data_IF_654878043910
#
_entry.id   IF_654878043910
#
_cell.length_a   1.000
_cell.length_b   1.000
_cell.length_c   1.000
_cell.angle_alpha   90.00
_cell.angle_beta   90.00
_cell.angle_gamma   90.00
#
_symmetry.space_group_name_H-M   'P 1'
#
loop_
_entity.id
_entity.type
_entity.pdbx_description
1 polymer ?
#
# COMPACT_ATOMS: atom_id res chain seq x y z
N UNK A 1 -18.41 -7.11 -13.57
CA UNK A 1 -17.43 -8.00 -13.18
C UNK A 1 -16.42 -6.26 -13.32
N UNK A 2 -16.36 -5.88 -14.19
CA UNK A 2 -15.23 -4.79 -14.34
C UNK A 2 -14.70 -4.16 -12.91
N UNK A 3 -15.79 -3.57 -12.33
CA UNK A 3 -15.28 -3.11 -11.04
C UNK A 3 -14.64 -4.11 -10.02
N UNK A 4 -14.35 -4.84 -9.47
CA UNK A 4 -13.91 -6.04 -8.99
C UNK A 4 -12.55 -6.25 -9.35
N UNK A 5 -12.71 -6.76 -10.86
CA UNK A 5 -10.59 -6.76 -11.44
C UNK A 5 -10.33 -5.51 -11.33
N UNK A 6 -10.82 -4.27 -10.99
CA UNK A 6 -10.08 -2.99 -11.12
C UNK A 6 -9.89 -2.95 -9.72
N UNK A 7 -10.64 -3.11 -8.70
CA UNK A 7 -10.70 -3.02 -7.11
C UNK A 7 -9.73 -4.28 -6.73
N UNK A 8 -9.51 -5.29 -7.40
CA UNK A 8 -8.13 -5.95 -6.95
C UNK A 8 -6.93 -5.80 -7.40
N UNK A 9 -6.46 -4.88 -9.19
CA UNK A 9 -5.32 -4.41 -9.11
C UNK A 9 -5.15 -3.02 -9.21
N UNK A 10 -5.96 -2.43 -7.74
CA UNK A 10 -5.29 -1.23 -7.50
C UNK A 10 -5.05 -1.86 -5.94
N UNK A 11 -5.39 -2.78 -5.18
CA UNK A 11 -5.27 -3.47 -4.27
C UNK A 11 -3.60 -3.92 -4.61
N UNK A 12 -3.52 -4.85 -5.83
CA UNK A 12 -2.40 -5.27 -5.97
C UNK A 12 -1.19 -3.90 -5.79
N UNK A 13 -1.86 -2.79 -6.78
CA UNK A 13 -0.52 -1.86 -6.75
C UNK A 13 -0.08 -1.14 -5.60
N UNK A 14 -1.37 -0.92 -4.79
CA UNK A 14 -0.78 -0.72 -3.06
C UNK A 14 0.22 -1.73 -2.35
N UNK A 15 -0.57 -3.07 -2.80
CA UNK A 15 0.68 -3.88 -1.86
C UNK A 15 1.95 -3.76 -2.90
N UNK A 16 2.33 -3.42 -3.77
CA UNK A 16 3.55 -3.13 -4.43
C UNK A 16 3.94 -1.94 -3.90
N UNK A 17 3.31 -0.91 -3.82
CA UNK A 17 4.01 0.36 -3.72
C UNK A 17 4.62 0.64 -2.07
N UNK A 18 3.92 -0.55 -1.78
CA UNK A 18 4.30 -0.25 0.11
C UNK A 18 5.57 -0.87 0.21
N UNK A 19 5.50 -2.52 -0.37
CA UNK A 19 6.87 -3.26 -0.30
C UNK A 19 8.15 -2.39 -0.86
N UNK A 20 7.68 -1.14 -2.08
CA UNK A 20 8.83 -0.42 -3.05
C UNK A 20 9.04 0.56 -1.61
N UNK A 21 8.43 1.27 -1.05
CA UNK A 21 8.68 2.40 0.16
C UNK A 21 9.11 1.53 1.22
N UNK A 22 8.92 0.01 1.91
CA UNK A 22 9.70 -0.49 2.68
C UNK A 22 11.39 -0.35 2.48
N UNK A 23 11.68 -0.95 0.90
CA UNK A 23 13.37 -1.17 0.44
C UNK A 23 13.66 0.05 0.55
N UNK A 24 13.11 1.56 0.07
CA UNK A 24 13.44 2.79 0.08
C UNK A 24 13.94 3.50 1.64
N UNK A 25 12.73 2.96 2.72
CA UNK A 25 12.92 3.52 3.61
C UNK A 25 14.37 2.58 4.25
N UNK A 26 14.32 1.21 4.15
CA UNK A 26 15.60 0.32 4.55
C UNK A 26 17.09 1.05 3.83
N UNK A 27 16.80 1.08 2.50
CA UNK A 27 18.19 1.79 1.91
C UNK A 27 18.45 3.29 2.58
N UNK A 28 17.62 4.09 2.88
CA UNK A 28 17.38 5.35 2.89
C UNK A 28 18.55 5.46 4.50
N UNK A 29 17.81 4.35 5.68
CA UNK A 29 17.78 4.25 6.89
C UNK A 29 19.74 3.98 6.98
N UNK A 30 20.24 3.00 5.87
CA UNK A 30 21.49 2.90 5.73
C UNK A 30 22.45 4.29 5.75
N UNK A 31 21.99 5.20 4.97
CA UNK A 31 22.67 6.27 4.85
C UNK A 31 22.14 7.35 6.01
N UNK A 32 23.14 8.44 6.24
CA UNK A 32 23.21 9.47 7.16
C UNK A 32 22.98 10.82 6.88
N UNK A 33 22.57 11.02 5.72
CA UNK A 33 22.37 11.77 4.32
C UNK A 33 20.79 11.61 4.18
N UNK A 34 20.26 10.38 4.22
CA UNK A 34 18.87 10.28 3.46
C UNK A 34 17.97 10.10 5.23
N UNK A 35 18.26 10.32 5.69
CA UNK A 35 17.55 9.92 7.21
C UNK A 35 16.48 11.27 7.32
N UNK A 36 16.33 12.39 7.24
CA UNK A 36 15.67 13.44 7.35
C UNK A 36 14.47 13.23 6.10
N UNK A 37 14.62 12.17 5.57
CA UNK A 37 13.44 11.91 4.35
C UNK A 37 12.45 10.65 4.61
N UNK A 38 13.21 9.85 5.95
CA UNK A 38 12.83 8.83 6.10
C UNK A 38 10.88 8.96 6.97
N UNK A 39 10.45 10.36 7.75
CA UNK A 39 9.59 10.22 7.98
C UNK A 39 8.40 10.61 6.89
N UNK A 40 9.05 11.20 5.83
CA UNK A 40 7.99 11.21 4.45
C UNK A 40 8.00 10.38 3.87
N UNK A 41 8.93 9.34 3.67
CA UNK A 41 8.45 8.44 3.10
C UNK A 41 8.01 7.08 3.94
N UNK A 42 7.65 6.94 5.29
CA UNK A 42 7.17 6.37 6.21
C UNK A 42 5.57 7.22 6.43
N UNK A 43 5.27 8.26 6.35
CA UNK A 43 4.30 8.65 5.95
C UNK A 43 3.63 8.25 4.37
N UNK A 44 4.03 8.18 3.55
CA UNK A 44 3.50 7.82 2.59
C UNK A 44 3.27 6.19 2.64
N UNK A 45 4.37 5.55 3.43
CA UNK A 45 3.94 3.79 3.49
C UNK A 45 2.67 4.02 4.08
N UNK A 46 2.32 4.58 5.18
CA UNK A 46 1.15 5.03 5.91
C UNK A 46 -0.13 5.04 4.72
N UNK A 47 0.04 5.98 3.97
CA UNK A 47 -0.80 6.31 3.39
C UNK A 47 -0.95 5.41 2.66
N UNK A 48 -0.38 4.36 1.93
CA UNK A 48 -0.63 3.32 0.92
C UNK A 48 -0.94 2.16 1.60
N UNK A 49 -0.53 1.77 3.08
CA UNK A 49 -1.27 1.03 4.09
C UNK A 49 -2.84 0.81 4.35
N UNK A 50 -3.24 2.08 4.66
CA UNK A 50 -4.52 2.69 4.96
C UNK A 50 -5.41 2.95 3.51
N UNK A 51 -4.93 2.62 2.18
CA UNK A 51 -5.51 2.57 1.02
C UNK A 51 -5.71 1.06 0.84
N UNK A 52 -4.80 0.17 0.82
CA UNK A 52 -4.70 -1.06 0.61
C UNK A 52 -5.73 -1.85 1.68
N UNK A 53 -5.91 -1.37 3.23
CA UNK A 53 -6.86 -1.68 3.88
C UNK A 53 -8.00 -1.62 3.35
N UNK A 54 -8.74 -0.23 3.22
CA UNK A 54 -9.44 -0.23 2.68
C UNK A 54 -10.40 -1.24 1.11
N UNK A 55 -8.93 -1.47 0.56
CA UNK A 55 -9.61 -1.52 -0.62
C UNK A 55 -9.54 -3.85 -0.18
N UNK A 56 -8.48 -3.84 0.91
CA UNK A 56 -9.34 -5.43 1.19
C UNK A 56 -11.10 -5.56 2.16
N UNK A 57 -11.30 -4.66 2.64
CA UNK A 57 -12.53 -4.39 3.39
C UNK A 57 -13.56 -4.45 1.93
N UNK A 58 -13.76 -3.74 1.34
CA UNK A 58 -14.45 -3.79 -0.25
C UNK A 58 -14.28 -5.03 -0.76
N UNK A 59 -12.91 -5.59 -0.71
CA UNK A 59 -13.10 -6.92 -1.55
C UNK A 59 -13.63 -8.28 -1.02
N UNK A 60 -13.89 -8.24 0.98
CA UNK A 60 -13.78 -8.73 1.34
C UNK A 60 -15.49 -8.61 1.47
N UNK A 61 -16.57 -7.72 1.30
CA UNK A 61 -17.93 -7.02 1.51
C UNK A 61 -18.36 -7.59 0.21
N UNK A 62 -17.64 -7.71 -0.78
CA UNK A 62 -18.37 -8.01 -2.24
C UNK A 62 -17.85 -9.74 -2.11
N UNK A 63 -17.26 -10.39 -1.40
CA UNK A 63 -17.30 -11.47 -1.54
C UNK A 63 -17.97 -12.34 -0.88
N UNK A 64 -18.65 -11.81 0.19
CA UNK A 64 -19.57 -11.83 1.42
C UNK A 64 -21.23 -11.54 0.59
N UNK A 65 -20.77 -10.59 -0.33
CA UNK A 65 -22.32 -10.23 -1.05
C UNK A 65 -22.95 -11.25 -1.66
N UNK A 66 -21.86 -12.20 -2.71
CA UNK A 66 -21.74 -13.23 -3.64
C UNK A 66 -22.06 -14.68 -2.88
N UNK A 67 -22.04 -14.48 -2.02
CA UNK A 67 -22.15 -15.93 -0.65
C UNK A 67 -23.69 -15.70 -0.63
#
# INVERSE_FOLDING_TARGET
MSNKLDILRDYQVAVEKITELDHVCEEISQSNRGRHLLEAYDEKKRNAEAERDRLEDILEAMAAAED
#
